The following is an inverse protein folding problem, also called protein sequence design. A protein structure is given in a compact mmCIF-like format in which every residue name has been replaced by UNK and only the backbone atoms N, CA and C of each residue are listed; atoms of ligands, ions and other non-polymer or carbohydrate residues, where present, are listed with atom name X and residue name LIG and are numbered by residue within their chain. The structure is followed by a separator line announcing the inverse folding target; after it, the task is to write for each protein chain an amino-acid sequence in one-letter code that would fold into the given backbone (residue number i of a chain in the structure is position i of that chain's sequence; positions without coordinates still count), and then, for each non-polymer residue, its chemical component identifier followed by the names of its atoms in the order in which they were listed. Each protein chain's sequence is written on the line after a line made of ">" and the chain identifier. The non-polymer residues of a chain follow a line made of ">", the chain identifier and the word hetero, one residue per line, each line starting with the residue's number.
data_IF_328846824921
#
_entry.id   IF_328846824921
#
_cell.length_a   1.000
_cell.length_b   1.000
_cell.length_c   1.000
_cell.angle_alpha   90.00
_cell.angle_beta   90.00
_cell.angle_gamma   90.00
#
_symmetry.space_group_name_H-M   'P 1'
#
loop_
_entity.id
_entity.type
_entity.pdbx_description
1 polymer ?
#
# COMPACT_ATOMS: atom_id res chain seq x y z
N UNK A 1 11.10 9.79 -19.14
CA UNK A 1 11.98 9.34 -18.77
C UNK A 1 11.69 7.87 -18.26
N UNK A 2 12.80 6.76 -18.73
CA UNK A 2 12.93 4.94 -18.51
C UNK A 2 12.51 4.85 -17.39
N UNK A 3 11.56 3.85 -17.21
CA UNK A 3 11.20 3.81 -15.66
C UNK A 3 11.38 2.32 -15.91
N UNK A 4 12.72 1.78 -15.08
CA UNK A 4 13.07 0.08 -14.79
C UNK A 4 12.50 -0.70 -13.52
N UNK A 5 12.02 -1.55 -13.79
CA UNK A 5 11.56 -2.04 -12.45
C UNK A 5 12.43 -3.36 -12.63
N UNK A 6 12.51 -3.80 -11.22
CA UNK A 6 13.68 -5.07 -10.41
C UNK A 6 12.84 -6.21 -10.97
N UNK A 7 13.34 -7.21 -11.91
CA UNK A 7 12.52 -8.19 -12.50
C UNK A 7 11.58 -9.48 -11.56
N UNK A 8 12.08 -9.42 -10.17
CA UNK A 8 11.34 -9.87 -8.92
C UNK A 8 10.15 -9.33 -8.57
N UNK A 9 9.66 -7.86 -8.87
CA UNK A 9 8.81 -7.26 -8.88
C UNK A 9 7.62 -7.64 -9.58
N UNK A 10 7.21 -8.69 -9.46
CA UNK A 10 6.01 -9.16 -11.07
C UNK A 10 4.73 -8.74 -10.69
N UNK A 11 4.01 -8.66 -10.83
CA UNK A 11 2.40 -8.64 -10.46
C UNK A 11 1.77 -9.53 -9.59
N UNK A 12 1.16 -9.63 -8.58
CA UNK A 12 0.75 -10.95 -7.25
C UNK A 12 1.81 -11.11 -6.84
N UNK A 13 3.06 -10.65 -6.38
CA UNK A 13 3.89 -10.43 -5.78
C UNK A 13 3.69 -10.05 -4.30
N UNK A 14 4.45 -10.87 -3.33
CA UNK A 14 4.55 -11.03 -1.90
C UNK A 14 5.69 -9.97 -1.42
N UNK A 15 5.43 -8.66 -0.90
CA UNK A 15 6.38 -7.63 -1.11
C UNK A 15 6.32 -7.30 0.61
N UNK A 16 7.63 -6.81 1.12
CA UNK A 16 7.96 -6.79 2.62
C UNK A 16 8.13 -5.04 2.33
N UNK A 17 7.46 -4.53 3.28
CA UNK A 17 7.42 -2.71 3.33
C UNK A 17 8.36 -2.90 4.18
N UNK A 18 9.81 -1.85 4.04
CA UNK A 18 11.04 -1.55 4.77
C UNK A 18 10.97 -0.19 5.32
N UNK A 19 9.94 0.92 5.30
CA UNK A 19 9.74 2.01 5.86
C UNK A 19 8.63 2.41 5.55
N UNK A 20 8.47 3.45 6.50
CA UNK A 20 7.12 4.00 6.98
C UNK A 20 6.22 3.78 7.90
N UNK A 21 5.05 3.92 8.08
CA UNK A 21 4.26 2.88 8.99
C UNK A 21 3.72 2.02 8.56
N UNK A 22 4.03 0.96 8.09
CA UNK A 22 3.82 -0.21 7.64
C UNK A 22 5.06 -0.68 7.73
N UNK A 23 5.95 -0.66 7.59
CA UNK A 23 7.26 -1.26 7.44
C UNK A 23 7.30 -2.48 8.46
N UNK A 24 7.67 -2.96 8.10
CA UNK A 24 7.71 -4.90 8.37
C UNK A 24 6.30 -5.71 7.85
N UNK A 25 5.34 -4.65 7.27
CA UNK A 25 3.82 -5.30 6.62
C UNK A 25 4.33 -6.06 5.65
N UNK A 26 3.45 -7.19 5.26
CA UNK A 26 3.67 -7.96 3.94
C UNK A 26 2.52 -7.77 3.58
N UNK A 27 2.83 -7.41 1.82
CA UNK A 27 1.29 -6.98 1.73
C UNK A 27 1.47 -7.93 -0.60
N UNK A 28 0.34 -7.19 -0.77
CA UNK A 28 0.39 -7.85 -2.00
C UNK A 28 1.05 -7.05 -3.61
N UNK A 29 1.51 -6.73 -4.68
CA UNK A 29 1.80 -5.70 -5.41
C UNK A 29 0.96 -6.25 -6.29
N UNK A 30 -0.01 -4.85 -7.03
CA UNK A 30 -1.08 -4.84 -7.69
C UNK A 30 -1.14 -4.28 -8.80
N UNK A 31 -0.09 -3.37 -8.97
CA UNK A 31 0.19 -3.28 -10.24
C UNK A 31 1.47 -2.14 -10.08
N UNK A 32 1.90 -1.76 -11.27
CA UNK A 32 2.80 -0.37 -11.27
C UNK A 32 2.22 1.15 -12.21
N UNK A 33 2.68 1.83 -11.66
CA UNK A 33 1.88 3.28 -12.01
C UNK A 33 2.96 3.96 -12.83
N UNK A 34 2.36 5.01 -14.00
CA UNK A 34 3.13 5.66 -14.91
C UNK A 34 4.38 6.08 -14.00
N UNK A 35 4.32 6.69 -13.07
CA UNK A 35 5.76 7.22 -11.76
C UNK A 35 6.55 6.22 -11.71
N UNK A 36 6.34 4.75 -11.93
CA UNK A 36 7.23 3.85 -11.63
C UNK A 36 6.99 3.97 -10.52
N UNK A 37 6.14 4.15 -9.32
CA UNK A 37 5.81 3.84 -7.86
C UNK A 37 5.03 2.59 -8.26
N UNK A 38 5.36 1.30 -7.27
CA UNK A 38 4.49 0.18 -6.86
C UNK A 38 3.08 0.63 -6.17
N UNK A 39 1.79 0.11 -6.81
CA UNK A 39 0.79 -0.09 -6.17
C UNK A 39 0.40 -1.20 -5.68
N UNK A 40 0.47 -1.14 -3.89
CA UNK A 40 0.48 -2.40 -3.57
C UNK A 40 -0.99 -2.35 -2.13
N UNK A 41 -1.38 -3.40 -2.13
CA UNK A 41 -2.06 -3.62 -1.30
C UNK A 41 -2.19 -4.51 0.03
N UNK A 42 -2.09 -4.28 1.20
CA UNK A 42 -2.40 -5.47 2.08
C UNK A 42 -3.46 -5.92 2.36
N UNK A 43 -4.57 -7.07 1.98
CA UNK A 43 -5.95 -6.72 1.84
C UNK A 43 -6.20 -6.22 3.32
N UNK A 44 -6.90 -5.22 3.55
CA UNK A 44 -7.24 -4.14 4.79
C UNK A 44 -7.67 -5.03 6.02
N UNK A 45 -8.97 -5.86 5.81
CA UNK A 45 -8.81 -7.08 6.98
C UNK A 45 -8.37 -7.70 7.42
N UNK A 46 -6.76 -8.11 6.75
CA UNK A 46 -5.65 -8.77 7.33
C UNK A 46 -4.45 -7.94 8.45
N UNK A 47 -4.08 -7.01 7.33
CA UNK A 47 -3.21 -6.32 8.03
C UNK A 47 -3.30 -4.78 7.95
N UNK A 48 -4.52 -4.37 7.89
CA UNK A 48 -4.70 -2.86 7.96
C UNK A 48 -3.89 -1.86 7.18
N UNK A 49 -2.62 -2.54 6.09
CA UNK A 49 -2.71 -1.98 5.37
C UNK A 49 -3.52 -1.51 3.88
N UNK A 50 -4.01 -0.39 3.58
CA UNK A 50 -4.85 0.60 2.67
C UNK A 50 -3.75 0.18 1.18
N UNK A 51 -4.55 0.38 0.10
CA UNK A 51 -4.55 0.43 -1.02
C UNK A 51 -3.07 1.43 -1.28
N UNK A 52 -2.02 1.74 -1.56
CA UNK A 52 -0.92 2.68 -1.35
C UNK A 52 0.28 2.47 -2.48
N UNK A 53 0.93 3.79 -2.63
CA UNK A 53 1.71 4.01 -3.45
C UNK A 53 2.87 4.22 -3.05
N UNK A 54 4.44 3.00 -3.55
CA UNK A 54 5.37 3.14 -3.29
C UNK A 54 6.71 2.73 -3.65
N UNK A 55 7.44 3.38 -3.28
CA UNK A 55 8.84 3.55 -4.24
C UNK A 55 9.62 2.23 -4.14
N UNK A 56 10.08 1.38 -5.32
CA UNK A 56 10.56 -0.46 -5.43
C UNK A 56 11.70 0.13 -4.16
N UNK A 57 12.94 0.57 -3.82
CA UNK A 57 13.58 0.88 -3.48
C UNK A 57 13.08 0.65 -1.81
N UNK A 58 12.39 0.37 -1.26
CA UNK A 58 11.39 0.33 0.37
C UNK A 58 11.23 -0.93 0.14
N UNK A 59 11.29 -1.49 -0.97
CA UNK A 59 10.38 -3.37 -0.82
C UNK A 59 11.51 -4.34 -1.35
N UNK A 60 11.25 -5.11 -0.76
CA UNK A 60 11.88 -6.62 -0.64
C UNK A 60 10.19 -7.16 -1.33
N UNK A 61 11.10 -8.14 -2.33
CA UNK A 61 9.84 -9.16 -3.13
C UNK A 61 10.81 -10.20 -2.79
N UNK A 62 9.46 -10.87 -2.08
CA UNK A 62 9.76 -12.09 -2.29
C UNK A 62 9.45 -13.06 -2.88
N UNK A 63 9.80 -14.39 -2.78
CA UNK A 63 9.33 -15.35 -3.83
C UNK A 63 8.10 -15.54 -3.92
N UNK A 64 7.24 -15.89 -2.66
CA UNK A 64 6.08 -15.85 -3.21
C UNK A 64 4.98 -15.18 -4.11
N UNK A 65 4.05 -15.84 -4.83
CA UNK A 65 3.94 -15.12 -5.58
C UNK A 65 2.10 -15.75 -5.94
N UNK A 66 0.97 -14.36 -5.87
CA UNK A 66 0.07 -14.34 -5.50
C UNK A 66 -0.62 -14.75 -7.29
N UNK A 67 -1.45 -15.59 -8.34
CA UNK A 67 -2.01 -15.55 -9.21
C UNK A 67 -3.49 -14.88 -9.34
N UNK A 68 -3.33 -13.43 -9.81
CA UNK A 68 -4.41 -12.14 -9.46
C UNK A 68 -5.23 -12.54 -10.55
N UNK A 69 -5.19 -13.65 -11.79
CA UNK A 69 -5.79 -13.99 -12.94
C UNK A 69 -6.48 -12.95 -13.68
N UNK A 70 -7.63 -12.49 -14.07
CA UNK A 70 -7.86 -11.38 -15.05
C UNK A 70 -8.42 -10.00 -14.39
N UNK A 71 -7.80 -10.33 -13.46
CA UNK A 71 -7.10 -8.84 -12.31
C UNK A 71 -6.73 -7.64 -13.25
N UNK A 72 -7.85 -6.74 -13.87
CA UNK A 72 -7.00 -5.34 -14.51
C UNK A 72 -7.18 -4.29 -13.17
N UNK A 73 -6.35 -3.59 -13.46
CA UNK A 73 -6.15 -2.22 -12.04
C UNK A 73 -7.36 -1.25 -12.89
N UNK A 74 -8.38 -1.02 -12.30
CA UNK A 74 -9.20 0.49 -12.67
C UNK A 74 -8.23 1.50 -13.19
N UNK A 75 -8.96 2.13 -14.65
CA UNK A 75 -7.74 3.26 -15.46
C UNK A 75 -8.09 4.39 -14.53
N UNK A 76 -8.64 4.67 -13.28
CA UNK A 76 -8.54 6.05 -12.53
C UNK A 76 -7.39 5.82 -11.30
N UNK A 77 -6.64 4.58 -11.46
CA UNK A 77 -5.54 4.60 -10.42
C UNK A 77 -4.27 5.25 -10.82
N UNK A 78 -4.16 6.42 -11.09
CA UNK A 78 -3.60 7.40 -11.20
C UNK A 78 -2.15 7.57 -10.20
N UNK A 79 -1.48 8.94 -10.44
CA UNK A 79 -0.55 9.26 -9.48
C UNK A 79 -1.35 10.44 -8.71
N UNK A 80 -2.24 11.10 -9.26
CA UNK A 80 -3.21 11.90 -8.97
C UNK A 80 -4.18 11.68 -7.87
N UNK A 81 -4.62 10.40 -8.29
CA UNK A 81 -5.85 9.70 -7.47
C UNK A 81 -5.10 9.71 -5.79
N UNK A 82 -3.89 9.35 -6.03
CA UNK A 82 -3.20 8.94 -4.77
C UNK A 82 -2.57 10.35 -4.17
N UNK A 83 -2.53 11.72 -4.86
CA UNK A 83 -1.83 12.40 -4.41
C UNK A 83 -2.76 13.03 -3.22
N UNK A 84 -1.77 13.37 -2.15
CA UNK A 84 -2.11 14.16 -0.56
C UNK A 84 -2.54 15.24 -1.05
N UNK A 85 -4.29 15.72 0.02
CA UNK A 85 -4.53 16.90 -0.06
C UNK A 85 -4.12 18.02 0.34
N UNK A 86 -3.46 18.91 0.05
CA UNK A 86 -3.02 20.03 0.44
C UNK A 86 -3.02 20.60 1.81
N UNK A 87 -4.39 20.88 2.10
CA UNK A 87 -4.73 21.03 3.63
C UNK A 87 -4.46 20.34 4.45
N UNK A 88 -4.13 18.87 4.36
CA UNK A 88 -3.83 18.03 5.19
C UNK A 88 -2.23 18.36 5.67
N UNK A 89 -1.35 18.85 4.81
CA UNK A 89 -0.01 18.50 4.69
C UNK A 89 0.40 20.06 5.20
N UNK A 90 -0.33 21.18 4.92
CA UNK A 90 0.11 22.68 4.89
C UNK A 90 0.37 22.58 6.60
N UNK A 91 0.97 23.16 7.58
CA UNK A 91 0.81 23.70 8.69
C UNK A 91 -0.05 25.09 9.03
N UNK A 92 0.20 25.33 7.98
CA UNK A 92 -0.44 26.79 7.56
C UNK A 92 -2.15 27.37 6.91
N UNK A 93 -2.79 26.82 8.32
CA UNK A 93 -4.31 27.11 7.71
C UNK A 93 -4.30 28.72 7.68
N UNK A 94 -4.43 29.65 7.11
CA UNK A 94 -5.27 30.78 6.38
C UNK A 94 -5.49 31.28 8.07
N UNK A 95 -4.05 32.22 8.32
CA UNK A 95 -4.51 32.19 10.18
C UNK A 95 -5.84 33.81 9.98
N UNK A 96 -6.56 33.82 10.72
CA UNK A 96 -7.16 34.90 10.70
C UNK A 96 -6.16 35.99 11.77
N UNK A 97 -6.08 37.24 11.56
CA UNK A 97 -6.02 38.08 12.40
C UNK A 97 -6.42 38.26 14.10
N UNK A 98 -5.31 37.28 14.87
CA UNK A 98 -5.58 37.60 16.16
C UNK A 98 -5.34 35.68 17.01
N UNK A 99 -5.38 34.62 15.65
CA UNK A 99 -5.09 33.47 16.45
C UNK A 99 -3.83 33.37 16.73
N UNK A 100 -3.71 32.56 17.57
CA UNK A 100 -2.51 32.15 18.45
C UNK A 100 -1.46 31.12 17.81
N UNK A 101 -0.24 31.89 17.70
CA UNK A 101 0.68 31.67 17.02
C UNK A 101 1.54 29.79 16.89
N UNK A 102 0.80 29.51 18.35
CA UNK A 102 1.26 28.00 18.62
C UNK A 102 0.14 26.96 18.40
N UNK A 103 -0.77 27.21 18.40
CA UNK A 103 -2.18 26.27 17.28
C UNK A 103 -2.20 26.00 16.47
N UNK A 104 -1.36 25.22 15.93
CA UNK A 104 -1.45 24.30 13.93
C UNK A 104 -3.15 23.57 14.47
N UNK A 105 -3.77 24.39 13.91
CA UNK A 105 -5.26 23.28 13.68
C UNK A 105 -4.36 22.63 12.20
N UNK A 106 -4.11 21.54 12.43
CA UNK A 106 -4.18 20.47 10.56
C UNK A 106 -5.68 19.43 11.26
N UNK A 107 -6.06 19.76 10.18
CA UNK A 107 -6.97 19.34 9.28
C UNK A 107 -6.42 17.66 9.49
N UNK A 108 -7.24 16.73 10.11
CA UNK A 108 -7.24 15.44 10.06
C UNK A 108 -7.82 14.72 8.81
N UNK A 109 -6.72 13.54 8.15
CA UNK A 109 -7.08 13.72 6.95
C UNK A 109 -8.40 12.40 7.05
N UNK A 110 -9.41 12.67 6.47
CA UNK A 110 -10.74 11.44 6.48
C UNK A 110 -10.49 11.45 5.36
N UNK A 111 -10.71 9.48 5.08
CA UNK A 111 -10.71 9.01 3.39
C UNK A 111 -12.19 9.18 3.06
N UNK A 112 -12.05 9.66 1.25
CA UNK A 112 -13.08 9.66 0.68
C UNK A 112 -14.19 8.51 0.65
N UNK A 113 -15.48 8.43 0.42
CA UNK A 113 -16.21 7.10 0.20
C UNK A 113 -15.21 6.34 -0.98
N UNK A 114 -15.31 6.83 -2.25
CA UNK A 114 -14.74 6.61 -3.60
C UNK A 114 -13.08 5.63 -2.96
N UNK A 115 -12.42 5.73 -1.78
CA UNK A 115 -11.21 5.68 -1.26
C UNK A 115 -11.78 4.52 -0.71
N UNK A 116 -12.95 3.83 -0.41
CA UNK A 116 -13.13 2.72 0.50
C UNK A 116 -13.84 2.31 -0.13
N UNK A 117 -14.56 2.39 -1.54
CA UNK A 117 -15.45 1.69 -2.34
C UNK A 117 -14.53 0.52 -3.19
N UNK A 118 -13.08 1.65 -3.31
CA UNK A 118 -12.37 1.29 -4.92
C UNK A 118 -11.36 0.25 -3.54
N UNK A 119 -11.15 0.70 -1.84
CA UNK A 119 -10.36 -0.57 -1.61
C UNK A 119 -11.16 -1.68 -1.77
N UNK A 120 -12.09 -2.24 -1.09
CA UNK A 120 -13.10 -3.45 -0.90
C UNK A 120 -13.23 -3.89 -2.30
N UNK A 121 -13.32 -3.27 -3.44
CA UNK A 121 -13.29 -3.70 -4.88
C UNK A 121 -11.90 -4.30 -4.64
N UNK A 122 -10.91 -4.06 -4.92
CA UNK A 122 -9.28 -4.68 -4.84
C UNK A 122 -9.12 -5.54 -3.96
N UNK A 123 -9.61 -5.27 -2.80
CA UNK A 123 -9.04 -6.11 -1.43
C UNK A 123 -9.59 -7.52 -1.76
N UNK A 124 -11.05 -7.67 -2.44
CA UNK A 124 -12.00 -8.42 -2.84
C UNK A 124 -11.34 -9.26 -3.86
N UNK A 125 -10.87 -9.11 -4.74
CA UNK A 125 -10.45 -10.00 -5.84
C UNK A 125 -8.91 -10.37 -5.28
N UNK A 126 -8.34 -9.90 -4.31
CA UNK A 126 -7.47 -10.24 -3.91
C UNK A 126 -7.29 -11.44 -2.84
N UNK A 127 -8.76 -11.28 -2.24
CA UNK A 127 -8.78 -12.38 -0.91
C UNK A 127 -9.42 -13.66 -2.17
N UNK A 128 -10.29 -13.25 -3.13
CA UNK A 128 -10.27 -14.69 -3.50
C UNK A 128 -9.24 -15.02 -3.89
N UNK A 129 -8.57 -14.66 -4.71
CA UNK A 129 -7.47 -14.88 -5.35
C UNK A 129 -6.24 -15.96 -4.11
N UNK A 130 -6.52 -15.38 -2.98
CA UNK A 130 -5.84 -16.00 -1.92
C UNK A 130 -6.86 -17.79 -1.52
N UNK A 131 -7.99 -17.29 -1.38
CA UNK A 131 -9.13 -18.11 -1.04
C UNK A 131 -9.16 -19.49 -1.80
N UNK A 132 -8.79 -19.37 -3.53
CA UNK A 132 -8.50 -20.53 -4.25
C UNK A 132 -6.86 -21.33 -3.92
N UNK A 133 -6.52 -20.83 -3.14
CA UNK A 133 -4.88 -21.48 -3.13
C UNK A 133 -5.28 -22.72 -1.70
N UNK A 134 -4.67 -23.49 -1.98
CA UNK A 134 -4.50 -24.91 -0.63
C UNK A 134 -3.91 -24.60 0.63
N UNK A 135 -3.05 -23.66 0.58
CA UNK A 135 -2.14 -23.10 1.71
C UNK A 135 -2.54 -21.81 1.90
N UNK A 136 -4.58 -21.56 1.72
CA UNK A 136 -4.55 -20.19 1.99
C UNK A 136 -4.39 -19.79 3.56
N UNK A 137 -5.22 -20.68 4.56
CA UNK A 137 -4.71 -20.58 5.88
C UNK A 137 -2.88 -19.96 6.40
N UNK A 138 -2.22 -20.75 6.17
CA UNK A 138 -0.49 -20.17 5.66
C UNK A 138 -0.66 -19.12 5.45
N UNK A 139 -0.98 -18.53 4.40
CA UNK A 139 -0.75 -17.33 3.48
C UNK A 139 -1.46 -16.75 4.05
N UNK A 140 -2.66 -16.43 4.46
CA UNK A 140 -3.35 -15.31 5.80
C UNK A 140 -2.71 -15.00 6.80
N UNK A 141 -2.28 -16.07 7.81
CA UNK A 141 -1.19 -15.75 9.00
C UNK A 141 0.14 -15.19 8.29
N UNK A 142 0.63 -15.57 7.09
CA UNK A 142 1.70 -14.92 6.47
C UNK A 142 1.53 -13.69 6.64
N UNK A 143 0.30 -12.92 5.69
CA UNK A 143 0.47 -11.48 5.32
C UNK A 143 -0.43 -10.72 6.81
N UNK A 144 -0.65 -11.34 7.79
CA UNK A 144 -0.67 -10.93 9.24
C UNK A 144 0.15 -10.40 9.85
N UNK A 145 1.29 -11.91 9.76
CA UNK A 145 2.41 -11.30 10.70
C UNK A 145 3.70 -10.20 10.17
N UNK A 146 3.60 -9.70 10.73
CA UNK A 146 5.18 -8.93 10.76
C UNK A 146 6.48 -9.43 9.98
N UNK A 147 7.41 -8.61 9.26
CA UNK A 147 8.64 -8.90 9.14
C UNK A 147 9.82 -8.83 10.03
N UNK A 148 10.66 -9.11 10.85
CA UNK A 148 11.62 -8.89 11.48
C UNK A 148 12.41 -9.74 11.61
N UNK A 149 14.20 -9.29 11.83
CA UNK A 149 15.18 -10.40 12.10
C UNK A 149 15.27 -10.56 13.74
N UNK A 150 15.12 -11.81 13.97
CA UNK A 150 15.52 -12.41 15.51
C UNK A 150 17.12 -12.33 15.49
N UNK A 151 17.40 -12.37 17.01
CA UNK A 151 18.71 -12.59 16.77
C UNK A 151 19.65 -14.12 16.14
N UNK A 152 20.81 -13.89 15.40
CA UNK A 152 21.23 -14.92 14.89
C UNK A 152 20.34 -14.81 13.27
N UNK A 153 19.73 -14.24 12.74
CA UNK A 153 19.60 -14.08 11.62
C UNK A 153 19.48 -12.70 10.55
N UNK A 154 20.14 -13.42 9.57
CA UNK A 154 21.34 -12.55 8.69
C UNK A 154 20.67 -12.13 7.51
N UNK A 155 20.76 -10.63 6.82
CA UNK A 155 19.43 -10.44 5.77
C UNK A 155 20.01 -10.89 4.46
#
# INVERSE_FOLDING_TARGET
>A
HVRRIRPNLKIGTVCILLAGRHAGKRVVLVGILPSGLLLVTGPFAFNSCPLRRIPQRYVIGTSTRISLGNFKLPKHFNDDYFKKNKKCVKRTVKRKEGDDIFATKKEKYVPSEQRKTDQKTVDEAVIKAIGARPDKKVLRGYLKAAFGLRSSQYP
#
